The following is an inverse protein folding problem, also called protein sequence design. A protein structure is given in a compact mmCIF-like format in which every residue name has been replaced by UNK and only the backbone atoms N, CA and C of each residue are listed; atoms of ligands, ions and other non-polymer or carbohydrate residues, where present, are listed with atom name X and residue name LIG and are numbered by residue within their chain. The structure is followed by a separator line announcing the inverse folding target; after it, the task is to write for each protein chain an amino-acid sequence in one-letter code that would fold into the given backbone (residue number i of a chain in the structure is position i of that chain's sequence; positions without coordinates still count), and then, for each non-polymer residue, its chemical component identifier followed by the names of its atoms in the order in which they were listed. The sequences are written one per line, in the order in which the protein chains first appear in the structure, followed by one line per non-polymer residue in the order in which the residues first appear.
data_IF_226743653041
#
_entry.id   IF_226743653041
#
_cell.length_a   1.000
_cell.length_b   1.000
_cell.length_c   1.000
_cell.angle_alpha   90.00
_cell.angle_beta   90.00
_cell.angle_gamma   90.00
#
_symmetry.space_group_name_H-M   'P 1'
#
loop_
_entity.id
_entity.type
_entity.pdbx_description
1 polymer ?
#
# COMPACT_ATOMS: atom_id res chain seq x y z
N UNK A 1 13.68 9.42 -21.90
CA UNK A 1 14.45 10.43 -21.75
C UNK A 1 14.13 10.80 -23.41
N UNK A 2 13.43 12.03 -24.02
CA UNK A 2 13.45 12.57 -25.70
C UNK A 2 14.49 13.51 -25.50
N UNK A 3 15.59 12.65 -25.81
CA UNK A 3 17.02 13.34 -26.29
C UNK A 3 16.39 14.45 -27.67
N UNK A 4 15.42 14.21 -28.56
CA UNK A 4 14.85 15.65 -29.29
C UNK A 4 14.32 15.97 -29.16
N UNK A 5 13.43 16.50 -27.68
CA UNK A 5 12.86 17.68 -27.39
C UNK A 5 12.75 19.16 -27.27
N UNK A 6 12.02 19.81 -28.01
CA UNK A 6 11.89 20.91 -28.40
C UNK A 6 11.60 21.88 -27.18
N UNK A 7 12.62 22.63 -26.64
CA UNK A 7 12.31 23.59 -25.50
C UNK A 7 11.19 24.46 -26.23
N UNK A 8 10.40 24.80 -24.81
CA UNK A 8 8.93 25.39 -25.03
C UNK A 8 7.74 24.83 -25.60
N UNK A 9 7.86 23.74 -26.60
CA UNK A 9 6.97 22.67 -27.15
C UNK A 9 6.68 21.50 -26.60
N UNK A 10 8.00 20.82 -26.14
CA UNK A 10 7.51 19.32 -25.33
C UNK A 10 8.45 19.61 -23.88
N UNK A 11 9.12 20.48 -23.59
CA UNK A 11 9.53 21.04 -22.30
C UNK A 11 9.72 22.51 -22.04
N UNK A 12 9.10 23.10 -20.73
CA UNK A 12 9.03 24.43 -20.29
C UNK A 12 10.38 25.51 -20.45
N UNK A 13 10.00 25.86 -21.14
CA UNK A 13 10.89 27.42 -21.50
C UNK A 13 11.16 28.24 -20.48
N UNK A 14 11.97 27.27 -18.73
CA UNK A 14 12.34 27.81 -18.06
C UNK A 14 13.51 27.53 -17.39
N UNK A 15 14.32 28.61 -17.36
CA UNK A 15 15.96 28.58 -17.10
C UNK A 15 16.88 27.35 -16.38
N UNK A 16 15.78 26.84 -15.17
CA UNK A 16 16.15 26.03 -13.82
C UNK A 16 15.39 25.05 -14.55
N UNK A 17 14.85 24.08 -15.88
CA UNK A 17 14.42 23.11 -16.54
C UNK A 17 15.80 21.91 -16.46
N UNK A 18 15.50 20.73 -15.55
CA UNK A 18 16.44 20.20 -15.56
C UNK A 18 16.89 19.33 -17.26
N UNK A 19 18.09 19.56 -18.18
CA UNK A 19 18.16 18.53 -18.84
C UNK A 19 18.33 17.51 -18.93
N UNK A 20 17.38 16.65 -19.73
CA UNK A 20 17.34 15.10 -20.48
C UNK A 20 16.01 14.95 -19.51
N UNK A 21 14.96 15.96 -19.12
CA UNK A 21 14.08 15.52 -18.26
C UNK A 21 12.62 15.93 -18.97
N UNK A 22 11.64 15.62 -19.50
CA UNK A 22 10.41 15.27 -20.09
C UNK A 22 9.32 15.19 -19.14
N UNK A 23 8.25 16.17 -18.95
CA UNK A 23 7.28 16.35 -17.96
C UNK A 23 6.40 14.84 -18.39
N UNK A 24 6.62 14.28 -18.04
CA UNK A 24 4.88 12.98 -18.46
C UNK A 24 3.94 13.12 -17.12
N UNK A 25 2.89 13.51 -17.88
CA UNK A 25 1.57 13.61 -17.13
C UNK A 25 0.94 12.41 -16.07
N UNK A 26 1.07 12.84 -14.86
CA UNK A 26 0.95 12.00 -13.84
C UNK A 26 -0.91 12.46 -13.24
N UNK A 27 -1.75 11.59 -13.66
CA UNK A 27 -3.29 11.27 -13.53
C UNK A 27 -3.36 10.82 -12.20
N UNK A 28 -4.01 11.74 -11.38
CA UNK A 28 -4.41 11.54 -9.59
C UNK A 28 -6.12 11.53 -9.99
N UNK A 29 -6.42 11.23 -9.05
CA UNK A 29 -8.28 11.01 -8.33
C UNK A 29 -7.97 11.52 -6.74
N UNK A 30 -8.97 11.89 -5.89
CA UNK A 30 -8.68 12.00 -4.36
C UNK A 30 -9.37 10.34 -4.22
N UNK A 31 -8.49 9.93 -3.12
CA UNK A 31 -8.69 8.45 -2.80
C UNK A 31 -9.73 7.91 -2.41
N UNK A 32 -10.76 8.98 -2.17
CA UNK A 32 -12.42 8.21 -1.63
C UNK A 32 -12.78 7.88 -3.53
N UNK A 33 -12.34 8.62 -4.30
CA UNK A 33 -12.93 8.38 -5.79
C UNK A 33 -12.26 7.70 -6.63
N UNK A 34 -10.73 7.31 -6.34
CA UNK A 34 -10.07 6.25 -7.18
C UNK A 34 -10.44 5.03 -6.98
N UNK A 35 -11.71 4.67 -7.76
CA UNK A 35 -11.62 3.48 -8.11
C UNK A 35 -10.74 2.01 -8.75
N UNK A 36 -9.33 2.88 -9.38
CA UNK A 36 -8.22 2.04 -10.16
C UNK A 36 -7.36 2.08 -9.10
N UNK A 37 -6.45 3.24 -8.54
CA UNK A 37 -5.45 2.66 -7.58
C UNK A 37 -5.70 1.88 -6.47
N UNK A 38 -6.89 2.76 -5.92
CA UNK A 38 -7.16 2.43 -4.56
C UNK A 38 -7.64 0.84 -4.20
N UNK A 39 -6.50 0.12 -3.57
CA UNK A 39 -6.95 -1.24 -3.55
C UNK A 39 -8.29 -1.63 -2.25
N UNK A 40 -8.35 -0.28 -1.37
CA UNK A 40 -9.27 -0.23 -0.61
C UNK A 40 -10.52 0.78 -0.99
N UNK A 41 -10.92 0.65 -2.10
CA UNK A 41 -12.27 1.49 -2.71
C UNK A 41 -13.66 0.52 -2.08
N UNK A 42 -14.94 1.57 -1.87
CA UNK A 42 -15.82 0.91 -1.28
C UNK A 42 -16.32 -0.35 -2.14
N UNK A 43 -16.37 -1.46 -1.70
CA UNK A 43 -16.93 -2.49 -2.08
C UNK A 43 -17.70 -3.60 -1.26
N UNK A 44 -18.80 -3.21 -1.76
CA UNK A 44 -19.95 -4.05 -0.07
C UNK A 44 -19.62 -5.62 -0.29
N UNK A 45 -18.93 -5.77 -1.56
CA UNK A 45 -19.07 -7.42 -2.09
C UNK A 45 -17.62 -7.95 -1.57
N UNK A 46 -16.42 -7.07 -1.41
CA UNK A 46 -15.30 -7.48 -0.88
C UNK A 46 -15.28 -7.58 0.58
N UNK A 47 -16.24 -6.73 1.52
CA UNK A 47 -16.14 -6.86 2.66
C UNK A 47 -16.82 -8.04 3.10
N UNK A 48 -18.11 -8.53 2.71
CA UNK A 48 -19.00 -9.43 2.71
C UNK A 48 -17.96 -10.74 2.68
N UNK A 49 -17.27 -11.00 0.96
CA UNK A 49 -16.28 -12.10 1.16
C UNK A 49 -15.16 -11.94 2.45
N UNK A 50 -14.55 -11.31 3.13
CA UNK A 50 -13.46 -10.85 3.54
C UNK A 50 -13.80 -11.35 5.43
N UNK A 51 -15.61 -11.01 5.70
CA UNK A 51 -15.98 -11.75 7.05
C UNK A 51 -16.32 -12.95 6.36
N UNK A 52 -16.81 -13.69 5.41
CA UNK A 52 -16.99 -15.14 5.62
C UNK A 52 -15.68 -15.69 5.41
N UNK A 53 -14.50 -15.36 4.97
CA UNK A 53 -12.92 -15.87 5.38
C UNK A 53 -12.79 -15.46 6.26
N UNK A 54 -12.89 -14.59 7.19
CA UNK A 54 -12.34 -14.49 8.85
C UNK A 54 -13.36 -15.94 9.36
N UNK A 55 -14.56 -15.93 9.47
CA UNK A 55 -15.37 -16.76 10.01
C UNK A 55 -15.14 -18.71 9.50
N UNK A 56 -14.03 -18.51 8.47
CA UNK A 56 -13.89 -19.75 7.80
C UNK A 56 -12.89 -20.75 8.57
N UNK A 57 -12.35 -22.17 8.59
CA UNK A 57 -12.43 -22.85 9.65
C UNK A 57 -10.58 -22.83 9.27
N UNK A 58 -10.40 -22.61 7.98
CA UNK A 58 -9.04 -22.36 7.59
C UNK A 58 -8.61 -21.09 8.51
N UNK A 59 -8.74 -20.01 8.60
CA UNK A 59 -8.50 -18.45 9.11
C UNK A 59 -8.74 -18.82 10.35
N UNK A 60 -9.45 -19.51 11.05
CA UNK A 60 -9.77 -19.49 12.55
C UNK A 60 -8.76 -20.31 13.54
N UNK A 61 -8.53 -21.49 12.31
CA UNK A 61 -7.15 -22.49 12.94
C UNK A 61 -6.09 -22.10 12.85
N UNK A 62 -5.80 -21.01 11.70
CA UNK A 62 -3.97 -20.19 11.42
C UNK A 62 -4.09 -19.31 12.48
N UNK A 63 -5.23 -18.40 13.12
CA UNK A 63 -5.06 -17.41 14.09
C UNK A 63 -4.54 -18.40 15.53
N UNK A 64 -5.71 -19.55 15.69
CA UNK A 64 -5.19 -20.50 16.82
C UNK A 64 -3.63 -20.57 16.90
N UNK A 65 -3.74 -21.61 15.80
CA UNK A 65 -2.47 -21.64 15.85
C UNK A 65 -0.97 -21.20 15.84
N UNK A 66 -1.58 -19.95 15.81
CA UNK A 66 -0.17 -18.58 15.99
C UNK A 66 -0.24 -17.63 17.08
N UNK A 67 -1.33 -18.25 17.68
CA UNK A 67 -1.50 -17.16 18.80
C UNK A 67 -0.69 -16.72 19.78
N UNK A 68 0.30 -17.87 20.09
CA UNK A 68 1.18 -17.21 21.22
C UNK A 68 2.10 -16.28 20.45
N UNK A 69 2.04 -16.26 18.70
CA UNK A 69 3.17 -15.23 18.61
C UNK A 69 2.29 -14.44 18.44
N UNK A 70 1.27 -14.07 17.80
CA UNK A 70 0.39 -12.89 17.94
C UNK A 70 0.32 -11.93 18.84
N UNK A 71 0.03 -12.78 20.22
CA UNK A 71 0.03 -12.12 21.44
C UNK A 71 1.32 -11.75 22.17
N UNK A 72 2.77 -12.37 21.47
CA UNK A 72 3.77 -11.58 21.73
C UNK A 72 3.93 -10.17 21.34
N UNK A 73 3.65 -10.51 19.59
CA UNK A 73 3.74 -9.04 18.75
C UNK A 73 2.96 -8.12 19.07
N UNK A 74 1.63 -8.02 20.08
CA UNK A 74 0.34 -7.31 20.46
C UNK A 74 1.53 -6.56 21.88
N UNK A 75 1.75 -7.65 22.58
CA UNK A 75 2.98 -7.12 23.94
C UNK A 75 3.81 -5.87 23.37
N UNK A 76 4.36 -6.58 22.20
CA UNK A 76 6.03 -5.68 22.01
C UNK A 76 5.33 -4.47 21.43
N UNK A 77 4.84 -4.36 20.46
CA UNK A 77 4.09 -3.57 19.79
C UNK A 77 2.90 -2.24 20.34
N UNK A 78 2.42 -2.88 21.26
CA UNK A 78 1.35 -2.28 22.07
C UNK A 78 0.36 -2.05 21.60
N UNK A 79 -0.26 -2.51 20.00
CA UNK A 79 -1.16 -2.75 19.03
C UNK A 79 -1.74 -4.08 19.53
N UNK A 80 -2.81 -4.35 19.62
CA UNK A 80 -3.87 -5.21 18.82
C UNK A 80 -3.15 -6.04 17.66
N UNK A 81 -2.34 -7.16 17.79
CA UNK A 81 -2.11 -7.80 16.71
C UNK A 81 -2.76 -8.74 16.07
N UNK A 82 -3.22 -9.20 14.89
CA UNK A 82 -3.68 -9.92 14.53
C UNK A 82 -3.75 -10.59 13.16
N UNK A 83 -4.02 -11.55 12.63
CA UNK A 83 -3.57 -12.09 11.22
C UNK A 83 -3.94 -10.82 10.35
N UNK A 84 -4.95 -10.07 10.28
CA UNK A 84 -5.60 -9.19 9.66
C UNK A 84 -4.59 -7.67 9.40
N UNK A 85 -3.69 -7.19 10.27
CA UNK A 85 -3.13 -6.45 10.87
C UNK A 85 -1.41 -6.69 10.68
N UNK A 86 -1.29 -7.87 10.86
CA UNK A 86 0.25 -8.21 11.03
C UNK A 86 1.51 -7.47 9.85
N UNK A 87 0.84 -7.27 8.87
CA UNK A 87 1.70 -6.87 7.55
C UNK A 87 1.72 -5.62 8.21
N UNK A 88 1.24 -4.72 9.14
CA UNK A 88 1.92 -3.70 9.05
C UNK A 88 3.00 -3.43 10.31
N UNK A 89 3.42 -4.52 11.04
CA UNK A 89 4.64 -4.81 12.07
C UNK A 89 5.38 -5.12 11.09
N UNK A 90 5.44 -6.17 10.25
CA UNK A 90 6.57 -7.02 9.29
C UNK A 90 6.70 -5.66 8.32
N UNK A 91 6.02 -4.86 7.51
CA UNK A 91 6.74 -3.72 6.73
C UNK A 91 7.35 -3.09 7.58
N UNK A 92 7.34 -2.55 8.93
CA UNK A 92 7.61 -1.14 9.55
C UNK A 92 9.23 -2.21 9.83
N UNK A 93 9.09 -3.53 10.12
CA UNK A 93 10.14 -3.87 10.81
C UNK A 93 11.27 -4.52 10.09
N UNK A 94 10.56 -4.70 8.56
CA UNK A 94 11.71 -5.00 7.62
C UNK A 94 11.75 -3.81 7.29
N UNK A 95 11.55 -2.58 6.71
CA UNK A 95 12.95 -0.78 6.58
C UNK A 95 13.46 -0.98 7.55
N UNK A 96 13.59 -1.23 8.86
CA UNK A 96 14.38 -0.65 9.72
C UNK A 96 15.66 -1.74 9.95
N UNK A 97 15.15 -3.37 9.44
CA UNK A 97 16.65 -4.07 9.85
C UNK A 97 17.36 -4.18 8.24
N UNK A 98 16.34 -3.95 6.92
CA UNK A 98 17.37 -3.80 5.99
C UNK A 98 17.66 -2.58 5.51
N UNK A 99 18.67 -1.86 6.26
CA UNK A 99 19.87 -0.20 6.45
C UNK A 99 20.44 -1.00 6.81
#
# INVERSE_FOLDING_TARGET
MFYEGEQGKDYPEFGNWPHGWTPIPVHTLPGAEDHAGNVFAPCPRAEQLDEELRKSEEYRKLEADNKEFLDFLSEKTGMKVTLSNIYLVHDAHHIEVSL
#
